data_IF_476928921707
#
_entry.id   IF_476928921707
#
_cell.length_a   1.000
_cell.length_b   1.000
_cell.length_c   1.000
_cell.angle_alpha   90.00
_cell.angle_beta   90.00
_cell.angle_gamma   90.00
#
_symmetry.space_group_name_H-M   'P 1'
#
loop_
_entity.id
_entity.type
_entity.pdbx_description
1 polymer ?
#
# COMPACT_ATOMS: atom_id res chain seq x y z
N UNK A 1 -35.26 90.13 40.42
CA UNK A 1 -36.06 89.35 39.09
C UNK A 1 -35.12 89.68 38.08
N UNK A 2 -35.01 88.65 37.20
CA UNK A 2 -35.95 87.11 36.64
C UNK A 2 -35.02 86.06 36.51
N UNK A 3 -35.74 84.72 36.93
CA UNK A 3 -36.37 83.69 36.71
C UNK A 3 -36.80 83.16 35.01
N UNK A 4 -36.35 82.04 34.58
CA UNK A 4 -36.88 81.46 34.32
C UNK A 4 -35.89 79.64 33.51
N UNK A 5 -36.25 78.41 34.06
CA UNK A 5 -36.96 77.67 33.57
C UNK A 5 -36.30 77.07 32.22
N UNK A 6 -36.65 75.25 32.38
CA UNK A 6 -36.78 74.28 31.26
C UNK A 6 -35.48 73.50 31.56
N UNK A 7 -35.80 72.29 31.57
CA UNK A 7 -36.26 70.85 31.55
C UNK A 7 -35.73 69.90 30.62
N UNK A 8 -35.22 68.66 31.22
CA UNK A 8 -35.16 67.49 30.64
C UNK A 8 -34.30 67.09 29.38
N UNK A 9 -33.52 66.15 29.77
CA UNK A 9 -32.62 65.32 28.98
C UNK A 9 -32.11 64.51 29.96
N UNK A 10 -32.74 62.69 30.18
CA UNK A 10 -32.10 61.89 29.87
C UNK A 10 -31.48 61.30 29.61
N UNK A 11 -31.65 59.98 30.67
CA UNK A 11 -30.96 58.86 30.97
C UNK A 11 -30.14 58.69 29.49
N UNK A 12 -28.68 58.47 29.81
CA UNK A 12 -27.64 57.89 29.59
C UNK A 12 -27.16 56.84 30.16
N UNK A 13 -28.36 55.64 29.42
CA UNK A 13 -27.79 54.25 29.57
C UNK A 13 -26.38 53.87 29.43
N UNK A 14 -26.18 53.53 30.90
CA UNK A 14 -24.62 52.71 30.58
C UNK A 14 -24.69 51.50 29.85
N UNK A 15 -24.46 51.42 28.30
CA UNK A 15 -24.49 50.04 27.61
C UNK A 15 -23.31 49.35 28.52
N UNK A 16 -23.79 48.12 28.73
CA UNK A 16 -23.11 46.86 29.58
C UNK A 16 -22.47 46.51 28.20
N UNK A 17 -20.75 46.61 28.53
CA UNK A 17 -20.15 45.60 27.00
C UNK A 17 -20.54 44.35 27.31
N UNK A 18 -21.64 43.82 26.43
CA UNK A 18 -22.03 42.20 26.31
C UNK A 18 -20.68 41.55 25.94
N UNK A 19 -20.41 40.88 27.36
CA UNK A 19 -19.06 39.69 27.01
C UNK A 19 -19.39 39.28 25.45
N UNK A 20 -18.75 39.10 24.64
CA UNK A 20 -18.76 38.38 23.60
C UNK A 20 -18.12 36.95 23.84
N UNK A 21 -19.24 35.68 24.63
CA UNK A 21 -18.24 34.55 24.61
C UNK A 21 -18.23 34.25 23.31
N UNK A 22 -17.25 34.02 22.64
CA UNK A 22 -16.72 33.31 21.73
C UNK A 22 -17.15 31.85 21.89
N UNK A 23 -18.07 31.09 21.62
CA UNK A 23 -18.08 30.00 22.11
C UNK A 23 -17.32 29.00 21.00
N UNK A 24 -16.14 28.93 21.49
CA UNK A 24 -14.82 27.81 21.15
C UNK A 24 -14.97 26.97 21.50
N UNK A 25 -15.99 25.84 20.61
CA UNK A 25 -16.16 24.73 20.46
C UNK A 25 -14.49 23.90 20.19
N UNK A 26 -13.82 23.80 21.32
CA UNK A 26 -12.45 23.13 21.03
C UNK A 26 -13.25 21.97 20.64
N UNK A 27 -12.39 22.32 19.36
CA UNK A 27 -12.28 20.74 18.61
C UNK A 27 -11.44 19.52 19.34
N UNK A 28 -11.85 18.47 19.86
CA UNK A 28 -11.21 17.75 20.49
C UNK A 28 -9.62 17.36 19.77
N UNK A 29 -8.26 17.53 20.11
CA UNK A 29 -7.27 18.04 19.35
C UNK A 29 -7.33 16.16 19.07
N UNK A 30 -6.94 16.03 17.53
CA UNK A 30 -6.61 14.22 17.01
C UNK A 30 -5.57 14.01 18.22
N UNK A 31 -6.19 12.95 18.81
CA UNK A 31 -4.61 12.30 19.25
C UNK A 31 -4.02 11.67 18.49
N UNK A 32 -2.44 11.88 18.61
CA UNK A 32 -1.67 10.86 17.80
C UNK A 32 -1.64 9.28 17.77
N UNK A 33 -2.10 8.48 16.86
CA UNK A 33 -2.08 6.62 17.32
C UNK A 33 -0.49 6.62 17.38
N UNK A 34 0.07 5.77 18.25
CA UNK A 34 1.42 5.39 18.28
C UNK A 34 1.67 4.56 16.63
N UNK A 35 2.68 4.88 16.41
CA UNK A 35 3.08 4.22 14.72
C UNK A 35 2.61 2.48 14.96
N UNK A 36 3.35 1.75 15.81
CA UNK A 36 3.18 0.53 15.91
C UNK A 36 1.90 -0.12 16.40
N UNK A 37 0.84 0.92 16.67
CA UNK A 37 -0.83 0.85 17.11
C UNK A 37 -1.51 0.88 15.46
N UNK A 38 -1.03 1.66 14.57
CA UNK A 38 -1.41 1.78 12.84
C UNK A 38 -1.04 0.43 12.52
N UNK A 39 0.65 0.10 12.66
CA UNK A 39 0.48 -0.86 11.12
C UNK A 39 -0.01 -2.45 12.10
N UNK A 40 0.00 -2.61 13.26
CA UNK A 40 -0.79 -3.74 13.71
C UNK A 40 -2.55 -3.48 13.29
N UNK A 41 -2.88 -2.47 13.11
CA UNK A 41 -4.41 -2.21 13.02
C UNK A 41 -4.31 -2.92 11.42
N UNK A 42 -3.36 -2.28 10.46
CA UNK A 42 -3.23 -2.24 8.78
C UNK A 42 -2.68 -3.51 8.73
N UNK A 43 -2.16 -4.81 9.78
CA UNK A 43 -1.61 -5.89 9.22
C UNK A 43 -3.35 -6.86 9.50
N UNK A 44 -3.86 -6.42 10.80
CA UNK A 44 -5.35 -7.55 10.96
C UNK A 44 -6.25 -6.80 9.83
N UNK A 45 -6.25 -5.58 9.00
CA UNK A 45 -7.30 -5.19 8.47
C UNK A 45 -7.17 -6.76 7.34
N UNK A 46 -5.56 -6.05 6.66
CA UNK A 46 -5.21 -6.83 5.15
C UNK A 46 -5.27 -8.30 5.69
N UNK A 47 -5.16 -8.86 6.90
CA UNK A 47 -5.47 -10.36 6.64
C UNK A 47 -7.24 -10.59 6.85
N UNK A 48 -7.69 -9.72 7.03
CA UNK A 48 -9.22 -10.21 7.56
C UNK A 48 -9.98 -9.88 6.06
N UNK A 49 -9.33 -8.97 4.81
CA UNK A 49 -9.47 -9.12 3.75
C UNK A 49 -8.90 -9.70 2.39
N UNK A 50 -9.80 -10.20 1.63
CA UNK A 50 -9.54 -10.93 0.41
C UNK A 50 -9.24 -9.69 -0.74
N UNK A 51 -9.45 -8.96 -0.90
CA UNK A 51 -9.54 -8.24 -1.83
C UNK A 51 -7.80 -7.60 -2.29
N UNK A 52 -7.73 -7.71 -3.82
CA UNK A 52 -6.11 -7.09 -4.25
C UNK A 52 -5.96 -5.76 -4.19
N UNK A 53 -4.43 -5.91 -4.39
CA UNK A 53 -3.92 -4.85 -2.98
C UNK A 53 -3.07 -3.87 -4.05
N UNK A 54 -3.05 -4.36 -5.38
CA UNK A 54 -2.21 -3.52 -6.58
C UNK A 54 -3.67 -3.18 -7.29
N UNK A 55 -3.43 -2.29 -7.73
CA UNK A 55 -4.77 -1.34 -8.57
C UNK A 55 -4.34 -2.23 -10.10
N UNK A 56 -5.38 -2.42 -10.43
CA UNK A 56 -5.51 -3.11 -11.58
C UNK A 56 -4.81 -2.35 -12.48
N UNK A 57 -4.77 -1.22 -12.79
CA UNK A 57 -4.11 -0.58 -14.12
C UNK A 57 -3.12 -0.32 -14.24
N UNK A 58 -2.16 -0.38 -12.96
CA UNK A 58 -1.16 -0.02 -13.70
C UNK A 58 -0.48 -1.78 -13.75
N UNK A 59 -1.40 -2.49 -12.79
CA UNK A 59 -0.65 -4.54 -13.01
C UNK A 59 -0.67 -4.59 -15.02
N UNK A 60 -2.30 -4.00 -15.29
CA UNK A 60 -2.21 -4.61 -16.73
C UNK A 60 -1.44 -3.95 -17.43
N UNK A 61 -1.04 -2.67 -17.40
CA UNK A 61 0.47 -2.11 -18.14
C UNK A 61 1.72 -2.65 -17.87
N UNK A 62 2.28 -3.04 -16.67
CA UNK A 62 2.96 -3.96 -16.82
C UNK A 62 3.21 -5.46 -17.40
N UNK A 63 2.07 -6.30 -17.13
CA UNK A 63 1.50 -7.34 -18.08
C UNK A 63 1.83 -7.06 -19.56
N UNK A 64 1.07 -5.84 -19.46
CA UNK A 64 1.27 -5.72 -21.72
C UNK A 64 2.72 -5.38 -22.35
N UNK A 65 3.14 -4.68 -21.07
CA UNK A 65 4.99 -4.23 -22.08
C UNK A 65 6.22 -5.30 -21.78
N UNK A 66 5.19 -6.56 -20.32
CA UNK A 66 6.25 -7.62 -20.47
C UNK A 66 6.18 -8.52 -21.97
N UNK A 67 4.87 -8.73 -21.93
CA UNK A 67 3.91 -9.22 -22.72
C UNK A 67 4.60 -8.85 -24.83
N UNK A 68 4.77 -7.03 -24.90
CA UNK A 68 5.46 -7.13 -25.92
C UNK A 68 6.90 -7.63 -25.99
N UNK A 69 7.73 -6.92 -24.85
CA UNK A 69 8.91 -7.22 -24.64
C UNK A 69 9.45 -9.06 -25.16
N UNK A 70 8.50 -9.63 -24.49
CA UNK A 70 9.06 -10.95 -25.00
C UNK A 70 8.70 -11.71 -26.42
N UNK A 71 7.53 -10.73 -26.99
CA UNK A 71 7.27 -10.83 -28.69
C UNK A 71 8.28 -10.07 -29.39
N UNK A 72 8.73 -9.38 -29.06
CA UNK A 72 10.07 -8.79 -30.21
C UNK A 72 11.19 -9.71 -29.46
N UNK A 73 11.46 -10.19 -28.56
CA UNK A 73 12.70 -11.05 -28.49
C UNK A 73 12.88 -12.61 -28.73
N UNK A 74 11.34 -13.03 -29.23
CA UNK A 74 11.11 -13.47 -29.64
C UNK A 74 10.60 -14.64 -31.35
N UNK A 75 11.16 -13.41 -32.03
CA UNK A 75 10.85 -12.88 -33.09
C UNK A 75 10.14 -13.98 -34.21
N UNK A 76 8.98 -14.17 -33.33
CA UNK A 76 7.96 -14.82 -33.95
C UNK A 76 6.65 -14.24 -34.71
N UNK A 77 6.66 -13.84 -36.07
CA UNK A 77 5.90 -12.87 -36.47
C UNK A 77 4.53 -13.35 -36.06
N UNK A 78 3.82 -14.67 -35.42
CA UNK A 78 2.38 -14.50 -35.00
C UNK A 78 1.86 -13.72 -34.08
N UNK A 79 3.01 -13.00 -32.96
CA UNK A 79 2.78 -12.38 -32.07
C UNK A 79 2.29 -11.45 -31.76
N UNK A 80 2.58 -10.42 -32.97
CA UNK A 80 2.68 -8.58 -33.48
C UNK A 80 1.46 -8.62 -32.73
N UNK A 81 0.18 -9.33 -32.50
CA UNK A 81 -0.97 -8.40 -31.84
C UNK A 81 -1.34 -9.33 -30.37
N UNK A 82 -0.78 -9.54 -29.23
CA UNK A 82 -1.39 -10.76 -28.01
C UNK A 82 -2.34 -9.94 -27.91
N UNK A 83 -3.59 -10.01 -27.65
CA UNK A 83 -5.02 -9.55 -27.31
C UNK A 83 -5.02 -10.65 -25.66
N UNK A 84 -5.46 -9.80 -24.36
CA UNK A 84 -5.80 -10.36 -23.32
C UNK A 84 -6.66 -10.29 -22.94
N UNK A 85 -7.21 -11.43 -22.27
CA UNK A 85 -8.66 -12.04 -22.20
C UNK A 85 -8.72 -11.16 -20.54
N UNK A 86 -9.84 -10.46 -19.90
CA UNK A 86 -10.43 -9.78 -18.69
C UNK A 86 -10.08 -10.68 -17.49
N UNK A 87 -10.52 -11.87 -17.65
CA UNK A 87 -10.29 -13.36 -16.87
C UNK A 87 -8.34 -13.55 -16.12
N UNK A 88 -8.22 -13.66 -17.53
CA UNK A 88 -6.85 -13.95 -17.90
C UNK A 88 -6.34 -12.99 -16.98
N UNK A 89 -5.95 -11.94 -16.78
CA UNK A 89 -5.11 -10.33 -16.07
C UNK A 89 -5.95 -10.58 -15.10
N UNK A 90 -7.01 -10.76 -14.72
CA UNK A 90 -7.05 -11.07 -12.79
C UNK A 90 -6.47 -12.38 -12.40
N UNK A 91 -6.62 -13.15 -13.19
CA UNK A 91 -6.26 -14.88 -12.38
C UNK A 91 -4.49 -14.48 -12.17
N UNK A 92 -3.61 -13.98 -13.33
CA UNK A 92 -2.36 -13.28 -12.93
C UNK A 92 -2.14 -12.37 -12.04
N UNK A 93 -2.65 -11.31 -11.92
CA UNK A 93 -3.03 -10.50 -10.65
C UNK A 93 -3.31 -11.20 -9.22
N UNK A 94 -4.02 -12.05 -9.19
CA UNK A 94 -4.45 -13.04 -7.82
C UNK A 94 -3.36 -14.26 -7.51
N UNK A 95 -2.57 -14.76 -8.87
CA UNK A 95 -1.77 -15.42 -8.32
C UNK A 95 -0.02 -14.60 -7.93
N UNK A 96 -0.23 -13.73 -8.74
CA UNK A 96 0.88 -12.92 -8.50
C UNK A 96 1.19 -12.32 -6.98
N UNK A 97 0.16 -11.96 -6.63
CA UNK A 97 -0.14 -11.05 -5.33
C UNK A 97 -0.18 -11.89 -4.09
N UNK A 98 -0.83 -13.40 -4.28
CA UNK A 98 -0.48 -14.50 -3.55
C UNK A 98 0.69 -15.19 -3.37
N UNK A 99 1.62 -15.29 -4.79
CA UNK A 99 3.22 -15.46 -4.51
C UNK A 99 3.92 -14.65 -3.71
N UNK A 100 3.90 -13.20 -3.88
CA UNK A 100 4.28 -12.46 -3.24
C UNK A 100 3.99 -11.75 -1.17
N UNK A 101 2.96 -12.35 -1.55
CA UNK A 101 2.55 -12.65 0.20
C UNK A 101 3.51 -13.69 0.46
N UNK A 102 3.43 -14.78 -0.02
CA UNK A 102 3.80 -15.97 0.95
C UNK A 102 5.19 -15.99 0.86
N UNK A 103 5.91 -14.81 -0.02
CA UNK A 103 7.37 -14.72 -0.16
C UNK A 103 7.92 -13.93 1.31
N UNK A 104 6.96 -12.52 0.93
CA UNK A 104 7.07 -11.94 2.50
C UNK A 104 6.91 -12.36 3.83
N UNK A 105 6.40 -13.21 4.03
CA UNK A 105 6.27 -14.40 5.02
C UNK A 105 7.19 -14.96 4.91
N UNK A 106 7.69 -15.41 4.57
CA UNK A 106 9.19 -16.31 4.65
C UNK A 106 10.40 -15.57 4.77
N UNK A 107 10.35 -14.20 4.37
CA UNK A 107 10.97 -13.19 4.33
C UNK A 107 11.21 -12.51 5.87
N UNK A 108 9.84 -12.40 6.06
CA UNK A 108 9.48 -12.08 7.85
C UNK A 108 10.00 -13.16 8.82
N UNK A 109 9.78 -14.35 8.54
CA UNK A 109 10.18 -15.36 9.31
C UNK A 109 11.96 -15.54 9.65
N UNK A 110 12.86 -14.99 8.21
CA UNK A 110 14.03 -14.63 8.25
C UNK A 110 14.60 -13.69 8.84
N UNK A 111 13.83 -12.23 8.87
CA UNK A 111 13.87 -11.25 10.30
C UNK A 111 13.87 -11.51 11.33
N UNK A 112 12.88 -12.36 11.46
CA UNK A 112 12.02 -12.64 12.66
C UNK A 112 13.57 -13.64 13.52
N UNK A 113 13.76 -14.74 12.45
CA UNK A 113 15.47 -15.62 13.36
C UNK A 113 16.18 -14.66 13.66
N UNK A 114 16.45 -13.57 13.12
CA UNK A 114 17.51 -12.60 13.29
C UNK A 114 17.51 -11.18 14.50
N UNK A 115 16.17 -11.20 15.33
CA UNK A 115 15.91 -11.05 15.98
C UNK A 115 15.72 -9.44 15.57
N UNK A 116 14.94 -9.11 14.38
CA UNK A 116 14.64 -7.70 13.91
C UNK A 116 13.12 -7.97 13.65
N UNK A 117 12.24 -6.69 13.37
CA UNK A 117 11.18 -6.74 13.05
C UNK A 117 10.82 -6.29 11.87
N UNK A 118 11.79 -5.63 11.22
CA UNK A 118 12.24 -4.64 10.05
C UNK A 118 12.39 -5.68 8.92
N UNK A 119 11.65 -6.06 7.80
CA UNK A 119 12.49 -6.21 6.73
C UNK A 119 13.24 -6.04 5.64
N UNK A 120 14.42 -6.31 5.68
CA UNK A 120 15.62 -5.78 4.48
C UNK A 120 16.05 -7.18 3.44
N UNK A 121 16.31 -6.19 2.18
CA UNK A 121 16.88 -7.27 1.29
C UNK A 121 17.60 -8.44 1.36
N UNK A 122 17.98 -8.35 2.16
CA UNK A 122 19.21 -9.66 2.47
C UNK A 122 18.47 -10.72 3.23
N UNK A 123 16.76 -10.63 3.54
CA UNK A 123 15.93 -11.41 4.23
C UNK A 123 15.31 -12.24 2.72
N UNK A 124 14.98 -11.39 1.69
CA UNK A 124 14.35 -12.03 0.63
C UNK A 124 15.43 -12.31 -0.35
N UNK A 125 16.90 -12.28 -0.25
CA UNK A 125 17.96 -12.93 -1.15
C UNK A 125 17.92 -14.30 -0.34
N UNK A 126 17.77 -14.14 0.93
CA UNK A 126 18.04 -15.72 1.87
C UNK A 126 16.80 -16.55 1.52
N UNK A 127 15.56 -15.98 1.46
CA UNK A 127 14.42 -16.76 0.83
C UNK A 127 14.54 -17.34 -0.36
N UNK A 128 14.77 -16.22 -1.52
CA UNK A 128 15.45 -16.81 -3.02
C UNK A 128 15.75 -17.96 -2.99
N UNK A 129 17.27 -17.76 -2.47
CA UNK A 129 17.98 -18.88 -2.23
C UNK A 129 18.15 -20.15 -2.00
N UNK A 130 17.22 -20.62 -0.93
CA UNK A 130 16.10 -21.42 -0.51
C UNK A 130 15.01 -21.82 -1.37
N UNK A 131 14.37 -20.72 -1.93
CA UNK A 131 13.06 -21.35 -2.87
C UNK A 131 13.95 -22.03 -4.21
N UNK A 132 15.01 -21.23 -4.60
CA UNK A 132 15.27 -21.70 -6.12
C UNK A 132 16.04 -23.09 -5.95
N UNK A 133 16.57 -23.21 -4.94
CA UNK A 133 17.54 -24.39 -4.80
C UNK A 133 16.65 -25.71 -4.49
N UNK A 134 15.19 -25.63 -3.62
CA UNK A 134 14.27 -26.50 -3.58
C UNK A 134 13.07 -26.96 -5.24
N UNK A 135 12.79 -25.79 -5.80
CA UNK A 135 12.54 -25.52 -7.11
C UNK A 135 13.16 -26.36 -7.91
N UNK A 136 14.49 -26.61 -8.06
CA UNK A 136 15.51 -27.02 -8.90
C UNK A 136 15.48 -28.46 -8.77
N UNK A 137 15.31 -28.61 -7.27
CA UNK A 137 15.63 -29.99 -6.26
C UNK A 137 14.14 -31.02 -7.12
N UNK A 138 12.73 -30.24 -7.08
CA UNK A 138 11.60 -30.80 -7.40
C UNK A 138 11.14 -30.87 -8.89
N UNK A 139 12.01 -30.07 -9.75
CA UNK A 139 12.09 -30.08 -11.11
C UNK A 139 12.03 -31.41 -11.93
N UNK A 140 11.21 -31.90 -12.21
CA UNK A 140 11.26 -33.24 -12.79
C UNK A 140 13.16 -33.52 -13.08
N UNK A 141 13.49 -34.36 -13.31
CA UNK A 141 14.45 -34.88 -14.28
C UNK A 141 14.42 -34.85 -15.61
N UNK A 142 14.21 -33.80 -16.15
CA UNK A 142 14.39 -33.70 -17.61
C UNK A 142 15.68 -33.70 -17.83
N UNK A 143 15.97 -35.56 -18.31
CA UNK A 143 17.31 -35.88 -18.83
C UNK A 143 17.35 -35.28 -20.41
N UNK A 144 17.70 -34.45 -20.30
CA UNK A 144 18.31 -33.45 -21.45
C UNK A 144 18.83 -32.18 -21.22
N UNK A 145 20.32 -32.25 -20.31
CA UNK A 145 21.21 -31.29 -20.41
C UNK A 145 22.65 -32.29 -20.66
N UNK A 146 22.87 -33.01 -21.30
CA UNK A 146 24.37 -33.17 -21.84
C UNK A 146 24.42 -32.38 -23.45
N UNK A 147 25.16 -30.92 -22.63
CA UNK A 147 25.77 -29.92 -23.60
C UNK A 147 25.97 -28.39 -22.86
N UNK A 148 26.00 -28.56 -21.81
CA UNK A 148 26.28 -27.12 -21.12
C UNK A 148 27.69 -27.54 -20.00
N UNK A 149 28.91 -28.18 -20.81
CA UNK A 149 30.17 -28.13 -19.71
C UNK A 149 31.06 -28.96 -21.12
N UNK A 150 31.69 -27.96 -22.01
CA UNK A 150 32.56 -28.17 -22.27
C UNK A 150 32.69 -26.06 -23.00
N UNK A 151 34.09 -25.37 -22.85
CA UNK A 151 33.81 -24.34 -23.11
C UNK A 151 33.10 -22.83 -22.13
#
# INVERSE_FOLDING_TARGET
MPRNKMLRGQNVQEQNPQKFQANVQDKPSKKRVKYHVKSLREIRRAQKSVGLLIPRLPFMRVVKQISANLCSLMKTSSFVNVRWQTQALLCLQEVAEDCAIDFMNDAYLCAAHSHRVTLMAKDYVIVSRIRYKFDKALAPIDHHDKKSSIF
#
